data_IF_795586880358
#
_entry.id   IF_795586880358
#
_cell.length_a   1.000
_cell.length_b   1.000
_cell.length_c   1.000
_cell.angle_alpha   90.00
_cell.angle_beta   90.00
_cell.angle_gamma   90.00
#
_symmetry.space_group_name_H-M   'P 1'
#
loop_
_entity.id
_entity.type
_entity.pdbx_description
1 polymer ?
#
# COMPACT_ATOMS: atom_id res chain seq x y z
N UNK A 1 4.20 -25.33 23.43
CA UNK A 1 2.76 -25.44 23.60
C UNK A 1 2.50 -26.39 21.96
N UNK A 2 2.03 -27.32 21.76
CA UNK A 2 1.88 -28.26 20.24
C UNK A 2 -0.10 -28.05 20.47
N UNK A 3 -0.64 -27.53 19.09
CA UNK A 3 -1.69 -27.68 19.18
C UNK A 3 -2.69 -28.60 19.42
N UNK A 4 -2.29 -30.30 19.53
CA UNK A 4 -3.08 -31.05 20.56
C UNK A 4 -3.00 -30.89 21.78
N UNK A 5 -1.85 -30.32 22.45
CA UNK A 5 -2.06 -29.74 23.84
C UNK A 5 -2.80 -28.77 24.21
N UNK A 6 -3.24 -27.85 23.42
CA UNK A 6 -3.87 -27.03 24.19
C UNK A 6 -5.46 -27.28 23.69
N UNK A 7 -5.56 -28.22 22.42
CA UNK A 7 -6.84 -28.77 22.29
C UNK A 7 -7.26 -30.00 23.54
N UNK A 8 -6.90 -30.70 24.05
CA UNK A 8 -7.20 -31.12 24.97
C UNK A 8 -7.67 -30.61 26.28
N UNK A 9 -6.95 -29.32 26.51
CA UNK A 9 -6.78 -28.56 27.55
C UNK A 9 -8.35 -27.92 27.69
N UNK A 10 -8.88 -27.89 26.27
CA UNK A 10 -10.11 -27.00 26.13
C UNK A 10 -11.39 -27.96 26.32
N UNK A 11 -10.88 -29.48 26.02
CA UNK A 11 -11.64 -30.07 25.93
C UNK A 11 -12.00 -30.62 27.98
N UNK A 12 -10.95 -30.35 28.64
CA UNK A 12 -11.22 -30.47 29.87
C UNK A 12 -11.99 -29.00 30.24
N UNK A 13 -11.47 -27.99 29.97
CA UNK A 13 -12.45 -27.18 30.29
C UNK A 13 -14.04 -26.87 30.44
N UNK A 14 -14.20 -27.01 28.91
CA UNK A 14 -15.84 -26.83 28.65
C UNK A 14 -16.25 -28.24 28.66
N UNK A 15 -17.52 -28.19 28.53
CA UNK A 15 -18.74 -29.10 29.20
C UNK A 15 -18.42 -29.84 27.26
N UNK A 16 -18.74 -31.08 26.84
CA UNK A 16 -18.76 -31.92 26.07
C UNK A 16 -20.29 -31.39 24.80
N UNK A 17 -21.07 -31.17 25.28
CA UNK A 17 -22.28 -30.35 24.74
C UNK A 17 -22.20 -28.69 23.74
N UNK A 18 -21.28 -28.31 24.32
CA UNK A 18 -20.80 -27.15 24.11
C UNK A 18 -19.99 -27.48 22.79
N UNK A 19 -19.00 -28.10 22.81
CA UNK A 19 -17.98 -28.73 21.67
C UNK A 19 -18.60 -29.24 20.54
N UNK A 20 -19.90 -30.20 20.84
CA UNK A 20 -20.61 -31.07 19.60
C UNK A 20 -21.76 -29.41 18.49
N UNK A 21 -21.64 -28.50 19.37
CA UNK A 21 -22.61 -27.20 18.55
C UNK A 21 -21.74 -26.75 18.01
N UNK A 22 -19.92 -26.61 17.68
CA UNK A 22 -19.19 -25.65 17.28
C UNK A 22 -18.90 -26.40 16.33
N UNK A 23 -19.26 -25.86 15.04
CA UNK A 23 -18.83 -26.11 13.54
C UNK A 23 -17.10 -25.78 13.38
N UNK A 24 -16.36 -25.10 13.75
CA UNK A 24 -14.87 -25.45 13.18
C UNK A 24 -14.33 -24.57 14.73
N UNK A 25 -13.30 -25.19 14.94
CA UNK A 25 -12.13 -24.64 15.46
C UNK A 25 -10.81 -23.77 14.94
N UNK A 26 -10.38 -22.63 15.17
CA UNK A 26 -9.75 -21.78 14.54
C UNK A 26 -8.72 -21.68 15.59
N UNK A 27 -7.34 -22.03 15.75
CA UNK A 27 -6.01 -22.08 16.38
C UNK A 27 -5.25 -21.21 16.12
N UNK A 28 -4.65 -19.66 16.36
CA UNK A 28 -3.76 -19.05 16.42
C UNK A 28 -2.67 -19.44 16.44
N UNK A 29 -1.50 -19.29 15.90
CA UNK A 29 -0.36 -19.90 16.28
C UNK A 29 -0.02 -18.50 16.83
N UNK A 30 1.18 -18.66 17.66
CA UNK A 30 2.20 -17.38 18.28
C UNK A 30 2.94 -17.20 16.57
N UNK A 31 2.76 -15.79 16.83
CA UNK A 31 3.64 -14.41 15.91
C UNK A 31 5.34 -15.12 16.12
N UNK A 32 5.61 -15.27 15.17
CA UNK A 32 7.23 -15.11 14.69
C UNK A 32 7.94 -13.31 14.86
N UNK A 33 9.18 -13.40 15.26
CA UNK A 33 9.93 -12.09 15.53
C UNK A 33 9.26 -11.29 14.62
N UNK A 34 9.92 -11.40 12.99
CA UNK A 34 9.22 -10.52 12.13
C UNK A 34 7.70 -10.44 12.24
N UNK A 35 6.69 -10.96 12.53
CA UNK A 35 5.49 -10.81 12.54
C UNK A 35 5.16 -9.70 13.47
N UNK A 36 6.14 -10.23 14.71
CA UNK A 36 5.54 -9.19 15.93
C UNK A 36 6.11 -7.79 15.23
N UNK A 37 7.55 -7.22 14.47
CA UNK A 37 8.06 -6.18 13.97
C UNK A 37 6.99 -5.90 12.68
N UNK A 38 6.21 -6.31 12.03
CA UNK A 38 5.09 -6.04 11.52
C UNK A 38 3.59 -5.58 12.64
N UNK A 39 3.66 -5.86 13.24
CA UNK A 39 2.54 -5.71 14.07
C UNK A 39 3.16 -4.04 14.96
N UNK A 40 4.44 -3.92 15.51
CA UNK A 40 4.62 -2.61 16.24
C UNK A 40 4.65 -1.54 15.39
N UNK A 41 5.06 -1.92 13.82
CA UNK A 41 4.54 -0.79 12.49
C UNK A 41 3.24 -0.20 12.73
N UNK A 42 2.59 -1.56 13.01
CA UNK A 42 0.82 -1.10 12.55
C UNK A 42 0.29 -0.31 13.97
N UNK A 43 0.93 -0.45 14.95
CA UNK A 43 0.80 0.00 16.38
C UNK A 43 1.12 1.41 16.71
N UNK A 44 2.78 1.65 15.94
CA UNK A 44 2.86 2.96 15.60
C UNK A 44 2.09 3.96 14.63
N UNK A 45 1.76 3.00 13.55
CA UNK A 45 1.00 4.18 13.03
C UNK A 45 -0.78 4.44 13.55
N UNK A 46 -0.92 3.73 14.42
CA UNK A 46 -2.38 3.68 14.70
C UNK A 46 -1.71 4.73 15.83
N UNK A 47 -0.73 4.92 16.85
CA UNK A 47 -0.65 6.48 17.63
C UNK A 47 -0.74 7.34 16.84
N UNK A 48 0.34 7.37 15.58
CA UNK A 48 0.32 8.35 14.91
C UNK A 48 -0.92 8.93 14.42
N UNK A 49 -1.84 8.34 14.13
CA UNK A 49 -3.12 8.52 13.97
C UNK A 49 -4.23 9.16 15.12
N UNK A 50 -3.93 8.58 16.16
CA UNK A 50 -4.98 9.23 17.53
C UNK A 50 -3.83 10.56 18.28
N UNK A 51 -2.56 10.81 17.59
CA UNK A 51 -1.66 12.02 17.70
C UNK A 51 -2.24 13.41 17.41
N UNK A 52 -2.50 12.93 16.24
CA UNK A 52 -3.00 14.66 15.55
C UNK A 52 -4.30 13.97 14.16
N UNK A 53 -5.36 14.94 14.01
CA UNK A 53 -6.05 14.69 13.18
C UNK A 53 -6.05 14.70 11.99
N UNK A 54 -4.65 15.58 11.57
CA UNK A 54 -4.12 15.68 10.05
C UNK A 54 -3.13 15.03 9.49
N UNK A 55 -2.27 14.21 10.08
CA UNK A 55 -1.57 12.85 9.98
C UNK A 55 -0.01 13.26 9.87
N UNK A 56 -0.03 12.87 11.52
CA UNK A 56 1.41 12.83 11.71
C UNK A 56 2.14 11.19 11.39
N UNK A 57 2.98 11.05 10.80
CA UNK A 57 3.77 9.83 10.29
C UNK A 57 5.23 9.52 11.01
N UNK A 58 5.06 8.58 11.13
CA UNK A 58 6.19 7.65 12.16
C UNK A 58 7.04 6.91 11.35
N UNK A 59 8.50 7.24 10.53
CA UNK A 59 9.36 6.19 10.41
C UNK A 59 10.06 5.61 11.60
N UNK A 60 9.84 4.28 11.43
CA UNK A 60 11.05 3.75 12.62
C UNK A 60 11.88 3.06 11.51
N UNK A 61 13.38 3.28 11.91
CA UNK A 61 14.29 1.91 11.24
C UNK A 61 14.18 1.00 11.86
N UNK A 62 14.79 -0.64 11.07
CA UNK A 62 14.43 -1.73 11.31
C UNK A 62 15.33 -2.13 12.76
N UNK A 63 16.81 -1.47 13.24
CA UNK A 63 16.93 -1.74 14.23
C UNK A 63 15.99 -0.86 15.61
N UNK A 64 15.35 0.17 15.28
CA UNK A 64 14.38 0.54 16.67
C UNK A 64 13.40 -0.59 16.69
N UNK A 65 12.60 -1.34 15.90
CA UNK A 65 11.74 -2.09 15.67
C UNK A 65 12.81 -3.60 16.47
N UNK A 66 13.57 -3.74 16.17
CA UNK A 66 13.84 -5.15 16.40
C UNK A 66 14.23 -4.60 18.56
N UNK A 67 14.77 -3.28 18.67
CA UNK A 67 14.29 -3.30 20.38
C UNK A 67 13.09 -3.11 20.67
N UNK A 68 12.29 -2.58 20.10
CA UNK A 68 10.68 -2.40 20.58
C UNK A 68 10.31 -3.85 20.95
N UNK A 69 10.29 -5.05 20.11
CA UNK A 69 9.64 -5.90 19.84
C UNK A 69 10.68 -6.69 21.30
N UNK A 70 12.20 -6.50 21.27
CA UNK A 70 13.08 -7.18 22.39
C UNK A 70 12.57 -6.55 23.63
N UNK A 71 12.30 -5.65 23.86
CA UNK A 71 11.93 -5.02 25.23
C UNK A 71 10.17 -5.34 25.39
N UNK A 72 9.69 -5.54 24.98
CA UNK A 72 8.06 -5.51 24.89
C UNK A 72 7.71 -7.27 25.39
N UNK A 73 8.59 -7.84 24.85
CA UNK A 73 8.83 -9.31 25.14
C UNK A 73 8.69 -9.65 26.69
N UNK A 74 9.52 -8.70 27.65
CA UNK A 74 10.29 -8.79 28.73
C UNK A 74 8.91 -8.39 29.81
N UNK A 75 8.04 -7.91 28.85
CA UNK A 75 6.73 -7.40 30.14
C UNK A 75 5.67 -8.33 30.56
N UNK A 76 6.38 -9.10 31.21
CA UNK A 76 5.32 -9.64 32.40
C UNK A 76 4.55 -11.21 31.51
N UNK A 77 4.19 -12.13 32.52
CA UNK A 77 3.69 -13.74 31.87
C UNK A 77 2.12 -13.36 31.63
N UNK A 78 1.75 -12.15 32.27
CA UNK A 78 0.04 -11.97 31.93
C UNK A 78 -0.34 -11.84 30.61
N UNK A 79 -0.03 -10.66 29.76
CA UNK A 79 0.06 -10.74 28.83
C UNK A 79 0.33 -10.91 27.59
N UNK A 80 0.13 -11.62 26.30
CA UNK A 80 0.51 -12.29 25.42
C UNK A 80 0.35 -11.60 23.83
N UNK A 81 1.62 -11.75 23.12
CA UNK A 81 0.88 -11.04 22.00
C UNK A 81 1.67 -9.54 21.80
N UNK A 82 1.01 -9.44 20.48
CA UNK A 82 0.82 -7.79 20.38
C UNK A 82 0.52 -6.66 21.19
N UNK A 83 -0.32 -6.97 22.10
CA UNK A 83 -0.48 -6.55 23.23
C UNK A 83 0.71 -5.22 24.40
N UNK A 84 1.77 -6.91 24.56
CA UNK A 84 3.15 -6.68 25.25
C UNK A 84 3.83 -5.74 24.19
N UNK A 85 3.44 -5.50 23.09
CA UNK A 85 4.39 -4.08 22.44
C UNK A 85 3.35 -2.79 22.15
N UNK A 86 2.10 -2.55 22.35
CA UNK A 86 1.42 -1.45 22.56
C UNK A 86 1.74 -1.37 24.36
N UNK A 87 1.60 -1.94 25.16
CA UNK A 87 1.75 -1.22 26.38
C UNK A 87 3.14 -0.95 26.28
N UNK A 88 4.10 -1.43 26.08
CA UNK A 88 5.55 -0.94 26.07
C UNK A 88 5.50 0.48 25.21
N UNK A 89 4.72 0.63 23.86
CA UNK A 89 4.34 1.82 23.31
C UNK A 89 3.97 3.20 23.99
N UNK A 90 2.65 2.40 24.58
CA UNK A 90 1.82 3.46 25.26
C UNK A 90 3.16 4.19 26.49
N UNK A 91 3.86 3.44 27.32
CA UNK A 91 4.46 3.37 28.26
C UNK A 91 5.89 4.31 28.50
N UNK A 92 6.44 4.43 27.26
CA UNK A 92 7.68 4.57 26.87
C UNK A 92 7.60 6.05 25.91
N UNK A 93 6.98 5.48 24.11
CA UNK A 93 6.64 6.46 23.43
C UNK A 93 5.95 7.27 23.63
N UNK A 94 4.60 6.70 24.16
CA UNK A 94 3.68 8.14 23.71
C UNK A 94 4.04 9.11 24.61
N UNK A 95 4.29 9.44 25.86
CA UNK A 95 4.58 10.08 26.97
C UNK A 95 5.35 10.88 26.09
N UNK A 96 6.69 10.82 25.75
CA UNK A 96 7.60 11.13 24.84
C UNK A 96 7.21 12.05 23.77
N UNK A 97 6.21 11.41 23.16
CA UNK A 97 5.53 12.20 21.90
C UNK A 97 5.10 13.34 22.38
N UNK A 98 3.88 13.15 23.50
CA UNK A 98 2.93 14.09 23.92
C UNK A 98 3.47 15.27 25.01
N UNK A 99 4.57 15.05 25.54
CA UNK A 99 5.58 16.43 25.62
C UNK A 99 6.73 17.23 24.78
N UNK A 100 6.72 16.67 23.64
CA UNK A 100 6.97 17.05 22.07
C UNK A 100 5.98 17.94 21.68
N UNK A 101 5.10 17.21 21.50
CA UNK A 101 3.74 17.74 21.06
C UNK A 101 2.93 19.33 21.73
N UNK A 102 3.28 19.15 23.13
CA UNK A 102 2.96 20.17 24.11
C UNK A 102 3.88 21.66 24.17
N UNK A 103 5.42 21.27 23.59
CA UNK A 103 6.25 22.17 23.53
C UNK A 103 6.15 22.53 22.01
N UNK A 104 5.34 22.54 21.13
CA UNK A 104 4.91 23.06 19.71
C UNK A 104 6.26 22.31 19.18
N UNK A 105 7.08 21.23 19.09
CA UNK A 105 7.71 20.66 18.54
C UNK A 105 7.29 20.02 17.17
N UNK A 106 6.49 19.93 17.27
CA UNK A 106 5.77 18.66 16.57
C UNK A 106 4.48 19.80 15.82
N UNK A 107 4.20 19.31 14.43
CA UNK A 107 2.70 19.75 13.87
C UNK A 107 2.36 18.84 13.15
N UNK A 108 0.87 19.19 12.66
CA UNK A 108 0.22 17.77 12.08
C UNK A 108 0.81 17.31 10.63
N UNK A 109 1.62 17.77 10.32
CA UNK A 109 2.01 17.60 9.03
C UNK A 109 4.09 16.93 9.13
N UNK A 110 4.20 16.71 10.53
CA UNK A 110 5.40 16.44 10.77
C UNK A 110 5.61 14.63 10.55
N UNK A 111 7.32 14.58 10.01
CA UNK A 111 7.86 13.29 10.55
C UNK A 111 8.70 13.29 11.38
N UNK A 112 8.13 11.81 12.30
CA UNK A 112 9.07 11.52 13.02
C UNK A 112 9.98 10.50 13.22
N UNK A 113 11.40 10.38 13.00
CA UNK A 113 11.71 9.31 12.56
C UNK A 113 12.52 8.72 14.12
N UNK A 114 12.62 7.59 14.12
CA UNK A 114 12.85 6.54 15.48
C UNK A 114 14.18 5.88 15.06
N UNK A 115 15.13 5.71 15.49
CA UNK A 115 16.42 5.55 15.44
C UNK A 115 16.92 4.51 16.42
N UNK A 116 17.55 3.51 16.05
CA UNK A 116 18.23 2.83 17.52
C UNK A 116 20.04 3.28 17.85
N UNK A 117 20.44 3.51 18.59
CA UNK A 117 21.80 3.73 18.81
C UNK A 117 21.93 2.45 18.81
N UNK A 118 23.68 2.09 18.01
CA UNK A 118 24.28 0.71 18.52
C UNK A 118 24.67 0.27 19.36
N UNK A 119 25.38 1.93 20.60
CA UNK A 119 26.25 1.55 21.71
C UNK A 119 25.05 1.35 22.69
N UNK A 120 24.25 2.12 22.98
CA UNK A 120 23.51 2.33 23.99
C UNK A 120 22.33 1.59 23.93
N UNK A 121 21.82 0.76 22.98
CA UNK A 121 20.51 0.27 22.61
C UNK A 121 18.88 1.61 23.02
N UNK A 122 19.60 2.47 22.79
CA UNK A 122 18.88 3.33 23.30
C UNK A 122 18.26 3.84 21.92
N UNK A 123 16.81 4.75 22.31
CA UNK A 123 16.19 5.02 21.42
C UNK A 123 16.23 6.61 20.85
N UNK A 124 16.78 6.87 19.70
CA UNK A 124 16.82 8.35 19.46
C UNK A 124 15.41 8.87 18.36
N UNK A 125 14.50 10.16 19.22
CA UNK A 125 13.86 10.68 17.97
C UNK A 125 14.34 11.88 17.62
N UNK A 126 14.38 11.71 15.92
CA UNK A 126 14.17 12.85 15.04
C UNK A 126 12.87 13.42 14.92
N UNK A 127 12.61 14.39 14.26
CA UNK A 127 11.79 14.89 13.76
C UNK A 127 12.13 16.05 12.55
N UNK A 128 10.81 16.04 11.14
CA UNK A 128 11.40 17.30 10.39
C UNK A 128 10.39 17.46 10.29
N UNK A 129 9.64 18.98 10.22
CA UNK A 129 8.71 19.59 10.20
C UNK A 129 8.24 20.06 8.50
N UNK A 130 7.51 19.23 7.87
CA UNK A 130 6.87 19.64 6.71
C UNK A 130 6.52 21.08 6.40
N UNK A 131 7.03 22.00 6.37
CA UNK A 131 6.09 23.24 6.22
C UNK A 131 5.42 23.13 4.99
N UNK A 132 3.64 23.87 5.08
CA UNK A 132 3.47 23.55 4.03
C UNK A 132 3.66 24.84 3.02
N UNK A 133 4.78 24.55 2.33
CA UNK A 133 4.62 25.83 0.82
C UNK A 133 5.42 24.88 -0.08
N UNK A 134 3.89 24.30 -1.17
CA UNK A 134 4.03 23.93 -2.38
C UNK A 134 3.84 25.18 -2.60
N UNK A 135 5.19 25.75 -3.01
CA UNK A 135 5.37 27.11 -4.00
C UNK A 135 4.74 26.45 -5.54
N UNK A 136 4.38 27.12 -6.24
CA UNK A 136 3.87 26.55 -7.40
C UNK A 136 4.70 26.28 -8.21
N UNK A 137 6.34 26.41 -7.84
CA UNK A 137 7.47 25.77 -8.62
C UNK A 137 7.15 24.31 -8.53
N UNK A 138 6.52 23.71 -7.78
CA UNK A 138 6.75 22.19 -7.35
C UNK A 138 5.50 21.55 -8.13
N UNK A 139 4.48 22.04 -8.33
CA UNK A 139 3.15 21.88 -9.00
C UNK A 139 3.59 21.22 -10.56
N UNK A 140 4.79 22.85 -11.37
CA UNK A 140 5.39 22.27 -12.13
C UNK A 140 6.19 20.76 -12.35
N UNK A 141 6.57 20.10 -11.22
CA UNK A 141 7.74 19.08 -11.00
C UNK A 141 6.61 17.95 -11.02
N UNK A 142 5.21 18.17 -10.22
CA UNK A 142 3.73 17.37 -10.36
C UNK A 142 3.77 16.94 -11.94
N UNK A 143 3.40 18.20 -12.49
CA UNK A 143 2.96 18.37 -13.97
C UNK A 143 4.14 17.32 -14.62
N UNK A 144 5.70 17.11 -14.73
CA UNK A 144 6.54 16.44 -15.05
C UNK A 144 5.87 14.89 -14.54
N UNK A 145 5.26 14.57 -13.24
CA UNK A 145 4.67 13.20 -12.92
C UNK A 145 3.69 12.97 -13.58
N UNK A 146 2.48 13.77 -13.59
CA UNK A 146 1.30 13.54 -14.32
C UNK A 146 1.91 12.93 -15.80
N UNK A 147 2.94 14.00 -16.45
CA UNK A 147 3.10 13.61 -17.96
C UNK A 147 4.02 11.96 -17.70
N UNK A 148 4.81 11.53 -16.53
CA UNK A 148 5.16 10.26 -16.77
C UNK A 148 4.52 9.09 -16.49
N UNK A 149 3.25 9.55 -15.00
CA UNK A 149 2.03 8.53 -15.83
C UNK A 149 1.65 8.63 -17.03
N UNK A 150 1.15 9.71 -17.89
CA UNK A 150 0.34 9.20 -19.31
C UNK A 150 2.01 8.89 -19.93
N UNK A 151 3.07 8.64 -20.07
CA UNK A 151 3.91 8.21 -20.91
C UNK A 151 4.26 6.84 -20.03
N UNK A 152 3.72 6.55 -18.94
CA UNK A 152 3.38 4.74 -18.29
C UNK A 152 2.56 4.25 -19.03
N UNK A 153 1.31 5.24 -19.11
CA UNK A 153 -0.08 4.35 -19.73
C UNK A 153 0.12 4.05 -21.09
N UNK A 154 0.57 4.95 -21.86
CA UNK A 154 0.70 4.53 -23.06
C UNK A 154 1.98 3.74 -23.23
N UNK A 155 2.99 3.23 -22.56
CA UNK A 155 3.62 2.54 -23.03
C UNK A 155 3.32 0.90 -22.72
N UNK A 156 2.79 1.17 -21.61
CA UNK A 156 1.65 -0.16 -20.88
C UNK A 156 0.42 -0.69 -22.12
N UNK A 157 0.29 0.01 -22.97
CA UNK A 157 -0.27 0.05 -24.30
C UNK A 157 0.02 -0.54 -25.15
N UNK A 158 1.41 0.26 -25.38
CA UNK A 158 2.14 -0.08 -26.43
C UNK A 158 2.93 -1.64 -26.09
N UNK A 159 3.15 -2.13 -24.94
CA UNK A 159 3.69 -3.18 -24.80
C UNK A 159 2.85 -4.71 -24.75
N UNK A 160 1.42 -4.44 -24.07
CA UNK A 160 0.38 -5.27 -25.08
C UNK A 160 0.06 -5.24 -26.65
N UNK A 161 0.28 -4.40 -26.66
CA UNK A 161 0.03 -4.19 -28.93
C UNK A 161 1.04 -5.43 -29.00
N UNK A 162 2.20 -5.04 -28.66
CA UNK A 162 3.60 -6.03 -29.29
C UNK A 162 3.21 -7.31 -29.08
N UNK A 163 2.40 -7.75 -27.57
CA UNK A 163 2.35 -9.02 -27.11
C UNK A 163 1.52 -9.26 -27.79
N UNK A 164 0.31 -8.89 -28.50
CA UNK A 164 -0.53 -9.41 -29.44
C UNK A 164 0.05 -9.82 -30.16
N UNK A 165 0.36 -8.80 -31.03
CA UNK A 165 1.17 -9.04 -32.50
C UNK A 165 1.79 -9.77 -32.71
N UNK A 166 3.44 -10.26 -31.56
CA UNK A 166 4.04 -11.47 -31.60
C UNK A 166 3.15 -12.74 -31.33
N UNK A 167 1.84 -12.52 -30.72
CA UNK A 167 1.55 -13.86 -30.47
C UNK A 167 0.57 -14.23 -31.84
N UNK A 168 0.28 -13.61 -32.73
CA UNK A 168 -0.51 -13.69 -33.88
C UNK A 168 0.75 -14.12 -34.52
N UNK A 169 2.16 -13.35 -34.95
CA UNK A 169 2.87 -13.22 -35.94
C UNK A 169 3.49 -15.18 -35.57
N UNK A 170 3.62 -15.73 -34.27
CA UNK A 170 3.87 -17.10 -34.17
C UNK A 170 2.81 -18.21 -34.47
N UNK A 171 1.14 -17.54 -34.36
CA UNK A 171 0.18 -18.53 -34.48
C UNK A 171 0.24 -18.64 -36.22
N UNK A 172 0.86 -17.39 -36.70
CA UNK A 172 1.13 -17.62 -38.50
C UNK A 172 2.31 -18.35 -39.01
N UNK A 173 3.89 -18.43 -38.18
CA UNK A 173 4.13 -19.03 -38.18
C UNK A 173 4.24 -20.84 -37.82
N UNK A 174 3.52 -21.00 -36.97
CA UNK A 174 2.81 -22.34 -36.67
C UNK A 174 1.84 -22.93 -37.61
N UNK A 175 0.93 -22.14 -38.62
CA UNK A 175 0.06 -22.12 -39.49
C UNK A 175 0.39 -22.19 -41.00
N UNK A 176 1.20 -21.97 -41.24
CA UNK A 176 2.09 -21.65 -42.65
C UNK A 176 2.68 -23.08 -42.84
N UNK A 177 2.49 -24.05 -42.32
CA UNK A 177 3.10 -25.03 -42.31
C UNK A 177 1.40 -26.06 -42.23
N UNK A 178 0.53 -25.50 -42.41
CA UNK A 178 -1.14 -25.56 -42.35
C UNK A 178 -1.80 -25.54 -43.32
N UNK A 179 -3.09 -26.23 -43.74
CA UNK A 179 -4.14 -26.17 -44.68
C UNK A 179 -3.83 -23.89 -45.01
N UNK A 180 -4.21 -23.91 -46.50
CA UNK A 180 -4.53 -22.61 -46.53
C UNK A 180 -5.31 -21.85 -45.59
N UNK A 181 -6.50 -22.41 -45.68
CA UNK A 181 -8.12 -21.92 -45.28
C UNK A 181 -7.51 -21.39 -43.90
N UNK A 182 -6.65 -21.94 -42.65
CA UNK A 182 -6.21 -21.72 -41.41
C UNK A 182 -5.08 -20.48 -41.41
N UNK A 183 -4.40 -20.09 -42.54
CA UNK A 183 -3.40 -18.90 -42.51
C UNK A 183 -4.63 -17.80 -43.17
N UNK A 184 -5.38 -18.11 -43.95
CA UNK A 184 -5.97 -17.27 -44.10
C UNK A 184 -7.22 -16.31 -43.31
N UNK A 185 -7.42 -17.23 -42.20
CA UNK A 185 -8.14 -17.00 -41.05
C UNK A 185 -7.35 -16.38 -40.01
N UNK A 186 -6.28 -15.94 -39.45
CA UNK A 186 -5.02 -15.85 -39.35
C UNK A 186 -4.62 -14.65 -39.66
N UNK A 187 -4.36 -14.45 -40.51
CA UNK A 187 -4.02 -12.99 -41.47
C UNK A 187 -5.55 -12.41 -41.29
N UNK A 188 -6.46 -12.37 -41.09
CA UNK A 188 -7.87 -11.40 -40.98
C UNK A 188 -7.85 -11.41 -39.79
N UNK A 189 -7.77 -11.95 -38.46
CA UNK A 189 -7.39 -11.41 -37.32
C UNK A 189 -6.34 -10.54 -37.15
N UNK A 190 -5.05 -10.77 -37.96
CA UNK A 190 -4.00 -9.97 -37.81
C UNK A 190 -4.16 -8.34 -38.66
N UNK A 191 -5.46 -8.11 -39.84
CA UNK A 191 -5.37 -7.34 -40.43
C UNK A 191 -6.74 -6.03 -38.94
N UNK A 192 -7.61 -6.73 -38.81
CA UNK A 192 -8.65 -6.46 -37.86
C UNK A 192 -7.79 -5.58 -36.68
N UNK A 193 -7.36 -6.39 -35.96
CA UNK A 193 -6.28 -5.84 -34.89
C UNK A 193 -5.21 -4.67 -35.52
N UNK A 194 -4.48 -4.78 -36.36
CA UNK A 194 -3.80 -3.55 -36.51
C UNK A 194 -4.84 -2.14 -37.36
N UNK A 195 -5.98 -2.61 -37.80
CA UNK A 195 -6.67 -1.48 -37.85
C UNK A 195 -7.35 -1.35 -36.84
N UNK A 196 -7.45 -1.66 -35.88
CA UNK A 196 -8.33 -1.19 -34.16
C UNK A 196 -6.86 -0.51 -33.82
N UNK A 197 -5.50 -0.51 -34.16
CA UNK A 197 -4.54 -0.33 -33.16
C UNK A 197 -3.98 0.90 -34.10
N UNK A 198 -4.11 1.33 -35.67
CA UNK A 198 -3.97 2.81 -36.31
C UNK A 198 -5.35 3.58 -36.29
N UNK A 199 -6.67 3.24 -35.79
CA UNK A 199 -8.13 3.73 -35.65
C UNK A 199 -7.19 4.68 -34.22
N UNK A 200 -6.46 5.58 -34.08
CA UNK A 200 -6.41 6.99 -33.15
C UNK A 200 -8.11 7.34 -33.11
N UNK A 201 -8.39 7.41 -31.85
CA UNK A 201 -9.86 7.96 -31.22
C UNK A 201 -9.84 9.09 -31.62
N UNK A 202 -11.09 9.51 -32.85
CA UNK A 202 -11.04 10.60 -33.52
C UNK A 202 -11.05 11.78 -32.33
N UNK A 203 -11.47 11.73 -31.44
CA UNK A 203 -11.14 12.73 -29.98
C UNK A 203 -9.78 13.22 -29.89
N UNK A 204 -8.54 12.18 -30.78
CA UNK A 204 -6.94 12.80 -29.96
C UNK A 204 -6.69 13.91 -30.83
N UNK A 205 -7.09 13.85 -31.94
CA UNK A 205 -6.78 14.74 -32.99
C UNK A 205 -7.41 16.15 -33.19
N UNK A 206 -8.26 16.61 -31.75
CA UNK A 206 -8.75 18.03 -31.64
C UNK A 206 -8.15 17.60 -29.83
N UNK A 207 -7.19 17.05 -29.41
CA UNK A 207 -6.88 17.50 -27.97
C UNK A 207 -5.20 17.95 -28.47
N UNK A 208 -4.63 17.87 -29.40
CA UNK A 208 -3.41 18.01 -30.25
C UNK A 208 -3.11 19.42 -30.13
N UNK A 209 -4.53 20.49 -30.58
CA UNK A 209 -4.08 21.52 -31.41
C UNK A 209 -4.45 22.94 -29.87
N UNK A 210 -4.84 22.36 -29.02
CA UNK A 210 -5.08 23.19 -27.85
C UNK A 210 -5.21 23.21 -26.70
N UNK A 211 -3.83 23.47 -26.02
CA UNK A 211 -3.47 22.88 -24.50
C UNK A 211 -4.32 23.72 -23.43
N UNK A 212 -4.90 24.90 -23.84
CA UNK A 212 -5.90 25.44 -23.07
C UNK A 212 -7.14 24.48 -22.51
N UNK A 213 -7.74 24.17 -23.48
CA UNK A 213 -9.30 23.25 -23.61
C UNK A 213 -8.91 22.07 -22.91
N UNK A 214 -8.04 21.65 -22.55
CA UNK A 214 -7.70 20.29 -21.74
C UNK A 214 -7.94 20.94 -20.58
N UNK A 215 -7.45 21.71 -20.14
CA UNK A 215 -7.51 22.32 -18.41
C UNK A 215 -8.74 22.10 -17.99
N UNK A 216 -9.32 23.06 -18.26
CA UNK A 216 -10.89 23.09 -18.12
C UNK A 216 -11.45 21.79 -18.39
N UNK A 217 -11.60 21.28 -19.16
CA UNK A 217 -12.17 19.79 -19.74
C UNK A 217 -12.11 19.08 -18.53
N UNK A 218 -10.85 18.81 -18.35
CA UNK A 218 -10.41 17.73 -17.23
C UNK A 218 -10.86 18.23 -15.42
N UNK A 219 -10.96 19.56 -15.31
CA UNK A 219 -11.55 19.90 -14.28
C UNK A 219 -13.21 20.09 -14.15
N UNK A 220 -13.78 20.09 -14.87
CA UNK A 220 -15.10 19.86 -15.10
C UNK A 220 -15.52 18.14 -14.67
N UNK A 221 -14.89 17.59 -15.50
CA UNK A 221 -14.76 16.22 -15.12
C UNK A 221 -14.73 15.17 -13.82
N UNK A 222 -13.69 15.80 -13.26
CA UNK A 222 -13.50 15.60 -12.19
C UNK A 222 -14.41 15.90 -10.82
N UNK A 223 -14.83 17.46 -10.97
CA UNK A 223 -15.65 18.03 -10.38
C UNK A 223 -17.33 17.20 -10.34
N UNK A 224 -17.51 16.50 -11.75
CA UNK A 224 -18.43 15.79 -11.59
C UNK A 224 -18.95 14.56 -11.18
N UNK A 225 -17.23 14.12 -11.05
CA UNK A 225 -17.23 12.67 -10.73
C UNK A 225 -17.04 12.80 -9.35
N UNK A 226 -16.38 14.14 -8.07
CA UNK A 226 -16.97 14.23 -7.05
C UNK A 226 -18.03 14.35 -6.76
N UNK A 227 -18.69 15.11 -7.15
CA UNK A 227 -20.63 16.08 -6.92
C UNK A 227 -21.30 14.28 -7.08
N UNK A 228 -20.94 13.43 -7.86
CA UNK A 228 -21.28 12.14 -7.87
C UNK A 228 -21.21 10.88 -6.82
N UNK A 229 -19.85 11.35 -6.30
CA UNK A 229 -19.56 10.44 -5.17
C UNK A 229 -20.04 11.23 -3.43
N UNK A 230 -20.57 12.76 -3.62
CA UNK A 230 -20.99 12.79 -2.39
C UNK A 230 -22.19 13.00 -2.14
N UNK A 231 -22.99 12.55 -3.52
CA UNK A 231 -24.26 12.28 -3.63
C UNK A 231 -24.98 10.72 -2.88
N UNK A 232 -23.83 9.75 -2.78
CA UNK A 232 -23.80 8.24 -2.36
C UNK A 232 -23.95 8.40 -0.99
#
# INVERSE_FOLDING_TARGET
>A
MTFASSLSQTKQHFRPQFLENVDDVIAFRSLSFQQLKAVARLQLRDIASCMTQKGLIIYPSEAALDIIVQRSTWLGDRINGGEKIRMWLEENLVPVLFEKLAKNGINDFSIIYIEASAETNQLSFSWANCRHSLEEQDVNQLASLRELRLMYRKEKERAKNVYILRKIHNKLITSANAELGHAIAVVQELINTIQDLVTIPSGIKSFLDNPKMVAMAALNEDELRQNKRAKK
#
